data_IF_511977448990
#
_entry.id   IF_511977448990
#
_cell.length_a   1.000
_cell.length_b   1.000
_cell.length_c   1.000
_cell.angle_alpha   90.00
_cell.angle_beta   90.00
_cell.angle_gamma   90.00
#
_symmetry.space_group_name_H-M   'P 1'
#
loop_
_entity.id
_entity.type
_entity.pdbx_description
1 polymer ?
2 branched ?
3 non-polymer ?
4 non-polymer ?
5 non-polymer ?
6 water ?
#
# COMPACT_ATOMS: atom_id res chain seq x y z
N UNK A 1 21.41 -12.00 8.89
CA UNK A 1 22.53 -12.80 8.31
C UNK A 1 23.27 -12.06 7.19
N UNK A 2 22.81 -12.27 5.96
CA UNK A 2 23.38 -11.62 4.77
C UNK A 2 22.22 -10.80 4.18
N UNK A 3 22.53 -9.76 3.41
CA UNK A 3 21.47 -8.96 2.81
C UNK A 3 20.70 -9.82 1.81
N UNK A 4 19.38 -9.65 1.77
CA UNK A 4 18.59 -10.40 0.81
C UNK A 4 18.74 -9.80 -0.59
N UNK A 5 18.82 -10.67 -1.59
CA UNK A 5 18.91 -10.25 -2.98
C UNK A 5 17.68 -10.78 -3.70
N UNK A 6 17.10 -9.97 -4.56
CA UNK A 6 15.91 -10.35 -5.33
C UNK A 6 16.36 -11.23 -6.46
N UNK A 7 16.61 -12.49 -6.15
CA UNK A 7 17.11 -13.43 -7.16
C UNK A 7 16.05 -14.24 -7.87
N UNK A 8 14.83 -14.26 -7.34
CA UNK A 8 13.76 -15.04 -7.96
C UNK A 8 12.77 -14.21 -8.77
N UNK A 9 12.02 -14.91 -9.62
CA UNK A 9 10.99 -14.27 -10.40
C UNK A 9 9.68 -14.58 -9.67
N UNK A 10 8.57 -14.02 -10.12
CA UNK A 10 7.26 -14.26 -9.49
C UNK A 10 6.74 -15.66 -9.82
N UNK A 11 6.00 -16.26 -8.90
CA UNK A 11 5.40 -17.55 -9.17
C UNK A 11 4.22 -17.23 -10.12
N UNK A 12 3.74 -18.24 -10.81
CA UNK A 12 2.62 -18.07 -11.72
C UNK A 12 1.36 -17.91 -10.88
N UNK A 13 0.64 -16.84 -11.13
CA UNK A 13 -0.57 -16.55 -10.39
C UNK A 13 -1.76 -17.09 -11.14
N UNK A 14 -2.35 -18.18 -10.63
CA UNK A 14 -3.53 -18.76 -11.30
C UNK A 14 -4.79 -18.49 -10.50
N UNK A 15 -4.60 -18.06 -9.26
CA UNK A 15 -5.69 -17.66 -8.36
C UNK A 15 -5.08 -17.09 -7.06
N UNK A 16 -5.94 -16.68 -6.14
CA UNK A 16 -5.50 -16.11 -4.88
C UNK A 16 -6.10 -16.88 -3.71
N UNK A 17 -5.27 -17.20 -2.72
CA UNK A 17 -5.73 -17.94 -1.54
C UNK A 17 -5.71 -17.00 -0.33
N UNK A 18 -6.56 -17.29 0.65
CA UNK A 18 -6.62 -16.46 1.87
C UNK A 18 -5.30 -16.63 2.62
N UNK A 19 -4.73 -15.51 3.04
CA UNK A 19 -3.46 -15.49 3.77
C UNK A 19 -3.66 -15.01 5.21
N UNK A 20 -4.28 -13.85 5.40
CA UNK A 20 -4.53 -13.36 6.74
C UNK A 20 -5.77 -12.49 6.80
N UNK A 21 -6.38 -12.39 7.97
CA UNK A 21 -7.57 -11.57 8.19
C UNK A 21 -7.65 -11.38 9.70
N UNK A 22 -7.73 -10.13 10.15
CA UNK A 22 -7.79 -9.89 11.59
C UNK A 22 -9.16 -9.61 12.23
N UNK A 23 -10.20 -9.34 11.41
CA UNK A 23 -11.53 -9.09 11.96
C UNK A 23 -11.45 -8.07 13.09
N UNK A 24 -10.59 -7.08 12.93
CA UNK A 24 -10.34 -6.08 13.96
C UNK A 24 -11.55 -5.31 14.48
N UNK A 25 -12.40 -4.85 13.57
CA UNK A 25 -13.57 -4.07 13.97
C UNK A 25 -14.60 -4.94 14.72
N UNK A 26 -14.80 -6.18 14.26
CA UNK A 26 -15.73 -7.09 14.93
C UNK A 26 -15.25 -7.30 16.35
N UNK A 27 -14.00 -7.72 16.48
CA UNK A 27 -13.42 -8.01 17.78
C UNK A 27 -13.33 -6.79 18.69
N UNK A 28 -12.91 -5.65 18.13
CA UNK A 28 -12.76 -4.42 18.87
C UNK A 28 -14.04 -3.81 19.43
N UNK A 29 -15.18 -4.37 19.03
CA UNK A 29 -16.48 -3.91 19.53
C UNK A 29 -16.53 -4.18 21.05
N UNK A 30 -15.73 -5.15 21.49
CA UNK A 30 -15.71 -5.51 22.89
C UNK A 30 -14.33 -5.99 23.36
N UNK A 31 -13.29 -5.28 22.96
CA UNK A 31 -11.94 -5.59 23.41
C UNK A 31 -11.10 -4.36 23.09
N UNK A 32 -9.90 -4.26 23.68
CA UNK A 32 -9.10 -3.05 23.50
C UNK A 32 -8.28 -2.96 22.24
N UNK A 33 -9.02 -2.77 21.14
CA UNK A 33 -8.43 -2.69 19.83
C UNK A 33 -8.22 -1.22 19.44
N UNK A 34 -7.01 -0.91 18.98
CA UNK A 34 -6.69 0.45 18.56
C UNK A 34 -7.36 0.83 17.23
N UNK A 35 -7.73 2.11 17.11
CA UNK A 35 -8.30 2.61 15.87
C UNK A 35 -7.07 2.76 14.96
N UNK A 36 -7.22 2.38 13.70
CA UNK A 36 -6.13 2.49 12.74
C UNK A 36 -6.66 2.89 11.39
N UNK A 37 -5.75 2.93 10.41
CA UNK A 37 -6.02 3.12 8.98
C UNK A 37 -4.64 3.02 8.30
N UNK A 38 -4.62 2.96 6.97
CA UNK A 38 -3.40 2.87 6.18
C UNK A 38 -2.57 1.64 6.60
N UNK A 39 -3.20 0.47 6.60
CA UNK A 39 -2.51 -0.76 7.00
C UNK A 39 -1.68 -1.36 5.86
N UNK A 40 -0.85 -2.33 6.22
CA UNK A 40 -0.08 -3.09 5.23
C UNK A 40 0.50 -4.34 5.90
N UNK A 41 1.26 -5.12 5.16
CA UNK A 41 1.86 -6.33 5.70
C UNK A 41 3.31 -6.33 5.27
N UNK A 42 4.18 -6.87 6.12
CA UNK A 42 5.60 -6.91 5.80
C UNK A 42 6.26 -8.06 6.56
N UNK A 43 7.17 -8.77 5.89
CA UNK A 43 7.85 -9.90 6.48
C UNK A 43 9.28 -9.66 6.88
N UNK A 44 9.66 -10.39 7.92
CA UNK A 44 11.03 -10.41 8.42
C UNK A 44 11.42 -11.84 7.99
N UNK A 45 12.70 -12.18 8.07
CA UNK A 45 13.12 -13.53 7.68
C UNK A 45 12.46 -14.67 8.49
N UNK A 46 11.97 -14.38 9.68
CA UNK A 46 11.37 -15.40 10.51
C UNK A 46 9.93 -15.14 10.92
N UNK A 47 9.30 -14.09 10.39
CA UNK A 47 7.94 -13.75 10.78
C UNK A 47 7.34 -12.70 9.86
N UNK A 48 6.03 -12.78 9.61
CA UNK A 48 5.32 -11.77 8.82
C UNK A 48 4.32 -11.13 9.77
N UNK A 49 4.20 -9.81 9.72
CA UNK A 49 3.32 -9.08 10.63
C UNK A 49 2.43 -8.07 9.91
N UNK A 50 1.37 -7.66 10.61
CA UNK A 50 0.46 -6.63 10.10
C UNK A 50 1.04 -5.30 10.62
N UNK A 51 0.84 -4.25 9.84
CA UNK A 51 1.33 -2.89 10.15
C UNK A 51 0.19 -1.92 9.89
N UNK A 52 0.20 -0.77 10.57
CA UNK A 52 -0.80 0.28 10.34
C UNK A 52 -0.48 1.53 11.13
N UNK A 53 -1.21 2.59 10.84
CA UNK A 53 -1.06 3.83 11.55
C UNK A 53 -2.16 3.94 12.60
N UNK A 54 -1.76 3.78 13.85
CA UNK A 54 -2.69 3.89 14.96
C UNK A 54 -3.18 5.33 15.06
N UNK A 55 -4.31 5.53 15.73
CA UNK A 55 -4.84 6.87 15.95
C UNK A 55 -4.69 7.19 17.45
N UNK A 56 -3.99 6.32 18.18
CA UNK A 56 -3.75 6.54 19.60
C UNK A 56 -4.99 6.55 20.49
N UNK A 57 -5.89 5.59 20.24
CA UNK A 57 -7.13 5.45 21.01
C UNK A 57 -7.73 4.12 20.60
N UNK A 58 -8.57 3.54 21.46
CA UNK A 58 -9.27 2.30 21.12
C UNK A 58 -10.54 2.72 20.35
N UNK A 59 -11.18 1.77 19.68
CA UNK A 59 -12.38 2.06 18.90
C UNK A 59 -13.55 2.40 19.81
N UNK A 60 -13.70 1.68 20.91
CA UNK A 60 -14.77 1.98 21.86
C UNK A 60 -14.48 3.20 22.73
N UNK A 61 -13.22 3.66 22.74
CA UNK A 61 -12.85 4.79 23.55
C UNK A 61 -13.48 6.07 23.08
N UNK A 62 -13.70 7.00 24.01
CA UNK A 62 -14.30 8.27 23.66
C UNK A 62 -13.40 9.06 22.71
N UNK A 63 -12.08 8.84 22.75
CA UNK A 63 -11.18 9.56 21.85
C UNK A 63 -11.26 9.06 20.40
N UNK A 64 -12.11 8.05 20.13
CA UNK A 64 -12.27 7.56 18.75
C UNK A 64 -13.04 8.61 17.94
N UNK A 65 -13.71 9.52 18.65
CA UNK A 65 -14.48 10.56 17.99
C UNK A 65 -13.52 11.48 17.23
N UNK A 66 -13.68 11.54 15.91
CA UNK A 66 -12.83 12.41 15.12
C UNK A 66 -11.70 11.74 14.37
N UNK A 67 -11.59 10.41 14.50
CA UNK A 67 -10.51 9.68 13.82
C UNK A 67 -10.60 9.60 12.31
N UNK A 68 -11.52 10.37 11.72
CA UNK A 68 -11.54 10.42 10.26
C UNK A 68 -10.32 11.27 9.83
N UNK A 69 -9.84 12.15 10.72
CA UNK A 69 -8.69 13.01 10.41
C UNK A 69 -7.41 12.21 10.23
N UNK A 70 -6.64 12.62 9.23
CA UNK A 70 -5.41 11.96 8.83
C UNK A 70 -4.12 12.18 9.59
N UNK A 71 -3.87 13.43 10.00
CA UNK A 71 -2.61 13.74 10.63
C UNK A 71 -2.74 14.41 11.97
N UNK A 72 -2.35 13.70 13.02
CA UNK A 72 -2.40 14.23 14.38
C UNK A 72 -1.13 13.76 15.07
N UNK A 73 -0.86 14.34 16.23
CA UNK A 73 0.31 14.00 17.02
C UNK A 73 0.11 12.68 17.75
N UNK A 74 -1.06 12.08 17.62
CA UNK A 74 -1.35 10.83 18.33
C UNK A 74 -1.25 9.56 17.51
N UNK A 75 -0.75 9.71 16.29
CA UNK A 75 -0.59 8.59 15.39
C UNK A 75 0.81 8.00 15.48
N UNK A 76 0.92 6.72 15.13
CA UNK A 76 2.22 6.03 15.16
C UNK A 76 2.13 4.78 14.27
N UNK A 77 3.25 4.37 13.71
CA UNK A 77 3.28 3.15 12.93
C UNK A 77 3.40 2.02 13.96
N UNK A 78 2.47 1.06 13.92
CA UNK A 78 2.53 -0.07 14.83
C UNK A 78 2.53 -1.35 14.03
N UNK A 79 3.06 -2.43 14.61
CA UNK A 79 3.01 -3.71 13.96
C UNK A 79 2.53 -4.71 15.00
N UNK A 80 1.95 -5.82 14.54
CA UNK A 80 1.43 -6.80 15.46
C UNK A 80 1.39 -8.15 14.74
N UNK A 81 1.24 -9.25 15.50
CA UNK A 81 1.19 -10.59 14.90
C UNK A 81 0.14 -10.81 13.83
N UNK A 82 0.57 -11.51 12.78
CA UNK A 82 -0.27 -11.83 11.63
C UNK A 82 -1.65 -12.34 12.02
N UNK A 83 -2.67 -11.68 11.49
CA UNK A 83 -4.07 -12.02 11.68
C UNK A 83 -4.68 -11.77 13.06
N UNK A 84 -3.87 -11.26 13.98
CA UNK A 84 -4.38 -10.87 15.30
C UNK A 84 -4.85 -9.42 15.06
N UNK A 85 -5.69 -8.86 15.95
CA UNK A 85 -6.09 -7.47 15.71
C UNK A 85 -5.07 -6.55 16.38
N UNK A 86 -5.01 -5.27 15.98
CA UNK A 86 -4.04 -4.37 16.62
C UNK A 86 -4.61 -3.90 17.96
N UNK A 87 -4.17 -4.55 19.03
CA UNK A 87 -4.64 -4.20 20.36
C UNK A 87 -3.63 -3.34 21.12
N UNK A 88 -4.09 -2.74 22.20
CA UNK A 88 -3.23 -1.90 23.01
C UNK A 88 -2.07 -2.74 23.57
N UNK A 89 -2.37 -3.99 23.88
CA UNK A 89 -1.42 -4.90 24.50
C UNK A 89 -0.48 -5.72 23.60
N UNK A 90 -0.73 -5.77 22.29
CA UNK A 90 0.11 -6.57 21.40
C UNK A 90 0.69 -5.74 20.26
N UNK A 91 0.44 -4.45 20.25
CA UNK A 91 0.93 -3.61 19.17
C UNK A 91 2.28 -3.03 19.54
N UNK A 92 3.24 -3.18 18.63
CA UNK A 92 4.60 -2.69 18.84
C UNK A 92 4.77 -1.43 18.04
N UNK A 93 5.17 -0.33 18.70
CA UNK A 93 5.37 0.92 17.97
C UNK A 93 6.73 0.91 17.26
N UNK A 94 6.71 1.14 15.94
CA UNK A 94 7.94 1.19 15.15
C UNK A 94 8.51 2.64 15.10
N UNK A 95 7.62 3.63 15.13
CA UNK A 95 7.97 5.05 15.14
C UNK A 95 6.71 5.91 15.18
N UNK A 96 6.89 7.19 15.47
CA UNK A 96 5.79 8.15 15.60
C UNK A 96 5.59 8.97 14.34
N UNK A 97 4.34 9.07 13.88
CA UNK A 97 4.06 9.83 12.67
C UNK A 97 2.76 9.46 11.99
N UNK A 98 2.45 10.14 10.89
CA UNK A 98 1.19 9.91 10.18
C UNK A 98 1.30 9.46 8.73
N UNK A 99 2.51 9.04 8.34
CA UNK A 99 2.78 8.52 7.01
C UNK A 99 3.99 7.63 7.20
N UNK A 100 3.97 6.45 6.59
CA UNK A 100 5.07 5.50 6.79
C UNK A 100 5.33 4.48 5.71
N UNK A 101 6.46 3.80 5.90
CA UNK A 101 6.88 2.66 5.11
C UNK A 101 7.83 1.85 6.00
N UNK A 102 8.08 0.59 5.65
CA UNK A 102 8.95 -0.26 6.44
C UNK A 102 9.32 -1.47 5.60
N UNK A 103 10.54 -1.97 5.78
CA UNK A 103 10.97 -3.17 5.08
C UNK A 103 12.21 -3.77 5.73
N UNK A 104 12.37 -5.07 5.58
CA UNK A 104 13.51 -5.79 6.13
C UNK A 104 14.51 -6.03 4.99
N UNK A 105 15.80 -5.82 5.26
CA UNK A 105 16.80 -6.01 4.22
C UNK A 105 17.49 -7.36 4.30
N UNK A 106 17.03 -8.22 5.21
CA UNK A 106 17.62 -9.53 5.37
C UNK A 106 18.42 -9.58 6.65
N UNK A 107 18.98 -8.45 7.06
CA UNK A 107 19.76 -8.38 8.29
C UNK A 107 18.86 -7.79 9.37
N UNK A 108 18.27 -6.64 9.09
CA UNK A 108 17.37 -6.01 10.04
C UNK A 108 16.36 -5.13 9.32
N UNK A 109 15.46 -4.53 10.08
CA UNK A 109 14.40 -3.73 9.50
C UNK A 109 14.60 -2.22 9.52
N UNK A 110 14.16 -1.57 8.44
CA UNK A 110 14.18 -0.12 8.33
C UNK A 110 12.71 0.32 8.37
N UNK A 111 12.41 1.30 9.23
CA UNK A 111 11.04 1.83 9.32
C UNK A 111 11.14 3.34 9.18
N UNK A 112 10.20 3.95 8.47
CA UNK A 112 10.22 5.40 8.27
C UNK A 112 8.87 5.99 8.65
N UNK A 113 8.89 7.04 9.48
CA UNK A 113 7.65 7.72 9.87
C UNK A 113 7.83 9.20 9.65
N UNK A 114 6.82 9.83 9.09
CA UNK A 114 6.86 11.27 8.86
C UNK A 114 5.86 11.90 9.83
N UNK A 115 6.26 13.02 10.46
CA UNK A 115 5.38 13.73 11.38
C UNK A 115 5.57 15.23 11.20
N UNK A 116 4.73 16.01 11.87
CA UNK A 116 4.84 17.45 11.82
C UNK A 116 3.63 18.12 11.21
N UNK A 117 3.62 19.45 11.21
CA UNK A 117 2.52 20.21 10.63
C UNK A 117 2.68 20.16 9.11
N UNK A 118 1.64 20.54 8.38
CA UNK A 118 1.67 20.48 6.93
C UNK A 118 2.84 21.17 6.26
N UNK A 119 3.26 22.31 6.79
CA UNK A 119 4.36 23.08 6.20
C UNK A 119 5.72 22.86 6.86
N UNK A 120 5.84 21.86 7.72
CA UNK A 120 7.11 21.67 8.38
C UNK A 120 7.30 20.22 8.83
N UNK A 121 6.87 19.28 7.98
CA UNK A 121 7.00 17.86 8.30
C UNK A 121 8.43 17.35 8.11
N UNK A 122 8.73 16.21 8.72
CA UNK A 122 10.06 15.60 8.60
C UNK A 122 9.95 14.10 8.71
N UNK A 123 10.81 13.39 8.00
CA UNK A 123 10.87 11.95 8.05
C UNK A 123 12.03 11.54 8.97
N UNK A 124 11.81 10.49 9.77
CA UNK A 124 12.88 9.94 10.60
C UNK A 124 13.01 8.50 10.16
N UNK A 125 14.22 8.11 9.78
CA UNK A 125 14.50 6.77 9.29
C UNK A 125 15.16 5.97 10.39
N UNK A 126 14.47 4.90 10.80
CA UNK A 126 14.91 4.01 11.85
C UNK A 126 15.50 2.76 11.24
N UNK A 127 16.57 2.25 11.83
CA UNK A 127 17.20 1.02 11.36
C UNK A 127 17.64 0.24 12.60
N UNK A 128 17.26 -1.03 12.65
CA UNK A 128 17.59 -1.86 13.81
C UNK A 128 16.97 -1.26 15.07
N UNK A 129 15.76 -0.72 14.90
CA UNK A 129 14.94 -0.10 15.94
C UNK A 129 15.55 1.14 16.60
N UNK A 130 16.45 1.82 15.88
CA UNK A 130 17.09 3.03 16.38
C UNK A 130 17.00 4.10 15.31
N UNK A 131 16.82 5.37 15.70
CA UNK A 131 16.74 6.44 14.69
C UNK A 131 18.13 6.67 14.13
N UNK A 132 18.25 6.73 12.81
CA UNK A 132 19.56 6.93 12.16
C UNK A 132 19.68 8.20 11.30
N UNK A 133 18.68 8.47 10.46
CA UNK A 133 18.68 9.62 9.55
C UNK A 133 17.34 10.40 9.61
N UNK A 134 17.41 11.70 9.33
CA UNK A 134 16.21 12.53 9.31
C UNK A 134 16.25 13.35 8.04
N UNK A 135 15.08 13.60 7.46
CA UNK A 135 14.97 14.37 6.21
C UNK A 135 13.87 15.40 6.39
N UNK A 136 14.22 16.68 6.23
CA UNK A 136 13.23 17.75 6.37
C UNK A 136 12.42 17.92 5.09
N UNK A 137 11.19 18.40 5.24
CA UNK A 137 10.30 18.68 4.12
C UNK A 137 11.06 19.57 3.11
N UNK A 138 10.92 19.27 1.82
CA UNK A 138 11.59 20.08 0.79
C UNK A 138 10.62 20.97 0.04
N UNK A 139 9.32 20.68 0.14
CA UNK A 139 8.33 21.49 -0.55
C UNK A 139 7.34 22.11 0.42
N UNK A 140 7.51 21.82 1.71
CA UNK A 140 6.66 22.36 2.77
C UNK A 140 5.17 22.19 2.54
N UNK A 141 4.78 21.00 2.09
CA UNK A 141 3.37 20.69 1.82
C UNK A 141 3.12 19.18 1.96
N UNK A 142 2.94 18.77 3.21
CA UNK A 142 2.68 17.38 3.56
C UNK A 142 3.63 16.35 2.97
N UNK A 143 4.87 16.36 3.46
CA UNK A 143 5.85 15.35 3.06
C UNK A 143 5.12 14.02 3.37
N UNK A 144 5.15 13.07 2.44
CA UNK A 144 4.40 11.82 2.63
C UNK A 144 5.05 10.67 1.85
N UNK A 145 4.77 9.43 2.26
CA UNK A 145 5.39 8.30 1.59
C UNK A 145 4.43 7.17 1.24
N UNK A 146 4.95 5.96 1.09
CA UNK A 146 4.19 4.83 0.59
C UNK A 146 2.92 4.27 1.23
N UNK A 147 2.94 4.10 2.56
CA UNK A 147 1.84 3.51 3.32
C UNK A 147 1.77 2.00 3.06
N UNK A 148 2.88 1.43 2.59
CA UNK A 148 3.01 -0.01 2.43
C UNK A 148 4.52 -0.33 2.41
N UNK A 149 4.89 -1.60 2.42
CA UNK A 149 6.31 -1.90 2.52
C UNK A 149 7.22 -1.49 1.37
N UNK A 150 8.46 -1.18 1.72
CA UNK A 150 9.46 -0.86 0.71
C UNK A 150 10.10 -2.23 0.38
N UNK A 151 11.08 -2.23 -0.52
CA UNK A 151 11.75 -3.48 -0.90
C UNK A 151 13.26 -3.26 -0.95
N UNK A 152 14.03 -4.25 -0.51
CA UNK A 152 15.48 -4.12 -0.50
C UNK A 152 16.18 -5.14 -1.41
N UNK A 153 17.37 -4.77 -1.87
CA UNK A 153 18.20 -5.64 -2.70
C UNK A 153 19.66 -5.35 -2.31
N UNK A 154 20.35 -6.36 -1.80
CA UNK A 154 21.73 -6.23 -1.34
C UNK A 154 21.95 -5.02 -0.42
N UNK A 155 21.01 -4.80 0.50
CA UNK A 155 21.14 -3.71 1.45
C UNK A 155 20.55 -2.39 1.02
N UNK A 156 20.27 -2.23 -0.28
CA UNK A 156 19.72 -0.97 -0.80
C UNK A 156 18.21 -1.06 -0.82
N UNK A 157 17.56 -0.15 -0.08
CA UNK A 157 16.09 -0.12 0.02
C UNK A 157 15.52 1.21 -0.47
N UNK A 158 15.06 1.26 -1.75
CA UNK A 158 14.50 2.49 -2.30
C UNK A 158 13.13 2.79 -1.69
N UNK A 159 12.84 4.09 -1.52
CA UNK A 159 11.57 4.53 -0.96
C UNK A 159 11.11 5.75 -1.76
N UNK A 160 9.83 5.79 -2.10
CA UNK A 160 9.30 6.90 -2.86
C UNK A 160 8.58 7.85 -1.92
N UNK A 161 8.94 9.14 -2.00
CA UNK A 161 8.36 10.21 -1.19
C UNK A 161 7.80 11.29 -2.11
N UNK A 162 6.76 12.00 -1.64
CA UNK A 162 6.23 13.12 -2.39
C UNK A 162 6.06 14.28 -1.42
N UNK A 163 6.38 15.50 -1.86
CA UNK A 163 6.19 16.69 -1.05
C UNK A 163 5.65 17.70 -2.05
N UNK A 164 4.56 18.38 -1.67
CA UNK A 164 3.95 19.34 -2.56
C UNK A 164 2.48 19.08 -2.78
N UNK A 165 1.91 19.76 -3.77
CA UNK A 165 0.49 19.65 -4.09
C UNK A 165 -0.05 18.25 -4.37
N UNK A 166 -1.33 18.07 -4.02
CA UNK A 166 -2.04 16.81 -4.27
C UNK A 166 -2.96 17.03 -5.48
N UNK A 167 -2.96 18.25 -6.00
CA UNK A 167 -3.83 18.63 -7.10
C UNK A 167 -3.13 19.40 -8.21
N UNK A 168 -1.84 19.14 -8.38
CA UNK A 168 -1.05 19.78 -9.40
C UNK A 168 0.32 19.14 -9.30
N UNK A 169 1.31 19.60 -10.06
CA UNK A 169 2.66 19.03 -9.99
C UNK A 169 3.23 19.09 -8.57
N UNK A 170 3.91 18.04 -8.16
CA UNK A 170 4.49 17.98 -6.83
C UNK A 170 5.95 17.56 -6.97
N UNK A 171 6.68 17.50 -5.85
CA UNK A 171 8.08 17.10 -5.89
C UNK A 171 8.29 15.71 -5.29
N UNK A 172 8.39 14.73 -6.17
CA UNK A 172 8.58 13.35 -5.80
C UNK A 172 10.05 13.02 -5.88
N UNK A 173 10.53 12.27 -4.89
CA UNK A 173 11.92 11.87 -4.83
C UNK A 173 12.02 10.38 -4.52
N UNK A 174 13.05 9.75 -5.09
CA UNK A 174 13.30 8.36 -4.81
C UNK A 174 14.59 8.36 -4.00
N UNK A 175 14.52 7.89 -2.75
CA UNK A 175 15.68 7.83 -1.89
C UNK A 175 16.17 6.40 -1.85
N UNK A 176 17.49 6.24 -1.90
CA UNK A 176 18.10 4.91 -1.83
C UNK A 176 18.81 4.84 -0.48
N UNK A 177 18.27 4.04 0.44
CA UNK A 177 18.84 3.90 1.77
C UNK A 177 19.60 2.58 1.91
N UNK A 178 20.61 2.58 2.76
CA UNK A 178 21.32 1.35 3.09
C UNK A 178 21.67 1.52 4.56
N UNK A 179 21.21 0.60 5.40
CA UNK A 179 21.43 0.69 6.82
C UNK A 179 20.92 2.01 7.40
N UNK A 180 19.81 2.48 6.85
CA UNK A 180 19.20 3.71 7.33
C UNK A 180 19.88 4.99 6.90
N UNK A 181 20.93 4.88 6.12
CA UNK A 181 21.65 6.06 5.67
C UNK A 181 21.33 6.33 4.20
N UNK A 182 21.36 7.60 3.81
CA UNK A 182 21.05 7.95 2.42
C UNK A 182 22.26 7.74 1.51
N UNK A 183 22.12 6.85 0.53
CA UNK A 183 23.20 6.63 -0.41
C UNK A 183 23.05 7.66 -1.54
N UNK A 184 21.80 7.90 -1.92
CA UNK A 184 21.50 8.79 -3.04
C UNK A 184 20.00 9.03 -3.07
N UNK A 185 19.60 10.12 -3.72
CA UNK A 185 18.18 10.38 -3.95
C UNK A 185 18.14 11.01 -5.32
N UNK A 186 17.00 10.89 -5.97
CA UNK A 186 16.86 11.50 -7.27
C UNK A 186 15.42 11.94 -7.44
N UNK A 187 15.20 12.97 -8.26
CA UNK A 187 13.85 13.46 -8.52
C UNK A 187 13.15 12.50 -9.47
N UNK A 188 11.84 12.42 -9.35
CA UNK A 188 11.07 11.54 -10.22
C UNK A 188 11.35 11.91 -11.68
N UNK A 189 11.48 10.88 -12.52
CA UNK A 189 11.70 11.07 -13.94
C UNK A 189 10.67 10.22 -14.67
N UNK A 190 10.67 10.31 -15.99
CA UNK A 190 9.71 9.55 -16.78
C UNK A 190 8.44 10.31 -17.10
N UNK A 191 7.39 9.58 -17.50
CA UNK A 191 6.15 10.24 -17.88
C UNK A 191 5.03 10.27 -16.83
N UNK A 192 5.24 9.68 -15.65
CA UNK A 192 4.22 9.73 -14.60
C UNK A 192 4.10 11.21 -14.23
N UNK A 193 2.88 11.75 -14.17
CA UNK A 193 2.67 13.19 -13.90
C UNK A 193 2.46 13.59 -12.43
N UNK A 194 2.07 12.62 -11.61
CA UNK A 194 1.85 12.86 -10.18
C UNK A 194 1.99 11.49 -9.50
N UNK A 195 2.64 11.46 -8.32
CA UNK A 195 2.90 10.22 -7.58
C UNK A 195 2.57 10.31 -6.10
N UNK A 196 1.83 9.32 -5.62
CA UNK A 196 1.47 9.22 -4.23
C UNK A 196 1.33 7.76 -3.85
N UNK A 197 1.65 7.46 -2.60
CA UNK A 197 1.44 6.12 -2.07
C UNK A 197 1.82 4.90 -2.91
N UNK A 198 3.09 4.78 -3.28
CA UNK A 198 3.54 3.66 -4.10
C UNK A 198 3.47 2.30 -3.40
N UNK A 199 2.99 1.29 -4.14
CA UNK A 199 2.90 -0.09 -3.65
C UNK A 199 3.96 -0.84 -4.43
N UNK A 200 4.96 -1.39 -3.73
CA UNK A 200 6.07 -2.03 -4.42
C UNK A 200 6.32 -3.51 -4.15
N UNK A 201 7.08 -4.13 -5.04
CA UNK A 201 7.50 -5.52 -4.89
C UNK A 201 8.75 -5.68 -5.74
N UNK A 202 9.52 -6.74 -5.49
CA UNK A 202 10.73 -6.95 -6.24
C UNK A 202 10.87 -8.38 -6.76
N UNK A 203 11.56 -8.50 -7.88
CA UNK A 203 11.83 -9.81 -8.49
C UNK A 203 12.95 -9.59 -9.48
N UNK A 204 13.85 -10.57 -9.56
CA UNK A 204 14.98 -10.52 -10.48
C UNK A 204 15.69 -9.17 -10.55
N UNK A 205 16.12 -8.71 -9.38
CA UNK A 205 16.86 -7.47 -9.22
C UNK A 205 16.20 -6.20 -9.75
N UNK A 206 14.88 -6.20 -9.79
CA UNK A 206 14.13 -5.02 -10.22
C UNK A 206 12.97 -4.79 -9.24
N UNK A 207 12.72 -3.52 -8.89
CA UNK A 207 11.63 -3.19 -7.98
C UNK A 207 10.55 -2.43 -8.76
N UNK A 208 9.32 -2.95 -8.71
CA UNK A 208 8.20 -2.31 -9.41
C UNK A 208 7.23 -1.71 -8.42
N UNK A 209 6.87 -0.46 -8.65
CA UNK A 209 5.95 0.25 -7.77
C UNK A 209 4.76 0.75 -8.56
N UNK A 210 3.55 0.46 -8.08
CA UNK A 210 2.32 0.92 -8.72
C UNK A 210 1.79 1.97 -7.75
N UNK A 211 1.62 3.19 -8.22
CA UNK A 211 1.23 4.28 -7.36
C UNK A 211 -0.12 4.91 -7.66
N UNK A 212 -0.32 6.09 -7.10
CA UNK A 212 -1.58 6.84 -7.24
C UNK A 212 -1.30 8.25 -7.81
N UNK A 213 -1.90 8.55 -8.96
CA UNK A 213 -1.77 9.88 -9.55
C UNK A 213 -3.02 10.56 -9.02
N UNK A 214 -2.88 11.31 -7.94
CA UNK A 214 -4.04 11.94 -7.34
C UNK A 214 -4.61 13.09 -8.19
N UNK A 215 -3.71 13.77 -8.89
CA UNK A 215 -4.08 14.93 -9.69
C UNK A 215 -5.01 14.67 -10.87
N UNK A 216 -4.56 13.85 -11.81
CA UNK A 216 -5.38 13.62 -12.98
C UNK A 216 -5.66 12.21 -13.45
N UNK A 217 -4.81 11.25 -13.11
CA UNK A 217 -4.98 9.91 -13.64
C UNK A 217 -5.86 8.87 -12.98
N UNK A 218 -6.65 8.17 -13.78
CA UNK A 218 -7.51 7.11 -13.29
C UNK A 218 -6.83 5.79 -13.61
N UNK A 219 -5.80 5.86 -14.44
CA UNK A 219 -4.95 4.71 -14.71
C UNK A 219 -3.86 4.94 -13.63
N UNK A 220 -3.08 3.92 -13.29
CA UNK A 220 -2.07 4.13 -12.25
C UNK A 220 -0.65 4.29 -12.75
N UNK A 221 0.10 5.25 -12.18
CA UNK A 221 1.49 5.46 -12.60
C UNK A 221 2.34 4.30 -12.08
N UNK A 222 3.41 3.99 -12.80
CA UNK A 222 4.28 2.89 -12.42
C UNK A 222 5.72 3.35 -12.45
N UNK A 223 6.43 3.09 -11.35
CA UNK A 223 7.84 3.44 -11.22
C UNK A 223 8.62 2.13 -11.12
N UNK A 224 9.61 1.94 -12.00
CA UNK A 224 10.43 0.75 -11.96
C UNK A 224 11.83 1.18 -11.57
N UNK A 225 12.34 0.55 -10.52
CA UNK A 225 13.63 0.92 -9.97
C UNK A 225 14.70 -0.15 -10.09
N UNK A 226 15.89 0.29 -10.45
CA UNK A 226 17.04 -0.59 -10.53
C UNK A 226 17.79 -0.26 -9.22
N UNK A 227 17.73 -1.16 -8.21
CA UNK A 227 18.42 -0.88 -6.95
C UNK A 227 19.93 -1.02 -6.96
N UNK A 228 20.49 -1.52 -8.06
CA UNK A 228 21.94 -1.65 -8.13
C UNK A 228 22.49 -0.36 -8.77
N UNK A 229 21.94 0.04 -9.90
CA UNK A 229 22.36 1.27 -10.55
C UNK A 229 21.74 2.45 -9.82
N UNK A 230 20.73 2.18 -9.02
CA UNK A 230 20.01 3.22 -8.28
C UNK A 230 19.47 4.25 -9.26
N UNK A 231 18.70 3.75 -10.23
CA UNK A 231 18.06 4.58 -11.26
C UNK A 231 16.63 4.06 -11.42
N UNK A 232 15.80 4.82 -12.12
CA UNK A 232 14.41 4.42 -12.29
C UNK A 232 13.79 5.02 -13.54
N UNK A 233 12.58 4.55 -13.86
CA UNK A 233 11.81 5.07 -14.98
C UNK A 233 10.40 5.13 -14.46
N UNK A 234 9.53 5.81 -15.18
CA UNK A 234 8.14 5.89 -14.79
C UNK A 234 7.27 6.01 -16.03
N UNK A 235 6.03 5.50 -15.89
CA UNK A 235 5.05 5.56 -16.95
C UNK A 235 3.71 5.26 -16.28
N UNK A 236 2.71 4.91 -17.08
CA UNK A 236 1.40 4.54 -16.55
C UNK A 236 1.08 3.15 -17.07
N UNK A 237 0.15 2.47 -16.39
CA UNK A 237 -0.29 1.16 -16.86
C UNK A 237 -1.10 1.53 -18.13
N UNK A 238 -0.71 0.95 -19.28
CA UNK A 238 -1.35 1.19 -20.58
C UNK A 238 -2.80 0.72 -20.68
N UNK A 239 -3.09 -0.42 -20.07
CA UNK A 239 -4.39 -1.02 -20.15
C UNK A 239 -5.62 -0.14 -19.91
N UNK A 240 -6.70 -0.36 -20.69
CA UNK A 240 -7.93 0.40 -20.56
C UNK A 240 -8.70 -0.06 -19.30
N UNK A 241 -8.21 -1.11 -18.61
CA UNK A 241 -8.87 -1.57 -17.37
C UNK A 241 -8.36 -0.61 -16.28
N UNK A 242 -9.10 0.47 -16.04
CA UNK A 242 -8.66 1.49 -15.07
C UNK A 242 -8.74 1.02 -13.61
N UNK A 243 -7.70 1.31 -12.82
CA UNK A 243 -7.68 0.84 -11.44
C UNK A 243 -7.61 1.80 -10.26
N UNK A 244 -7.75 3.10 -10.50
CA UNK A 244 -7.79 4.00 -9.37
C UNK A 244 -9.28 4.13 -8.98
N UNK A 245 -9.58 4.99 -8.01
CA UNK A 245 -10.96 5.22 -7.58
C UNK A 245 -11.04 6.56 -6.86
N UNK A 246 -12.04 7.40 -7.19
CA UNK A 246 -13.09 7.18 -8.19
C UNK A 246 -12.48 7.19 -9.60
N UNK A 247 -13.23 6.75 -10.59
CA UNK A 247 -12.69 6.71 -11.95
C UNK A 247 -13.83 6.65 -12.93
N UNK A 248 -13.56 7.00 -14.21
CA UNK A 248 -14.62 6.94 -15.23
C UNK A 248 -14.76 5.48 -15.63
N UNK A 249 -15.75 5.16 -16.45
CA UNK A 249 -15.91 3.78 -16.89
C UNK A 249 -14.74 3.37 -17.76
N UNK A 250 -14.49 2.07 -17.84
CA UNK A 250 -13.40 1.56 -18.64
C UNK A 250 -13.60 1.83 -20.14
N UNK A 251 -12.59 2.38 -20.82
CA UNK A 251 -12.61 2.68 -22.26
C UNK A 251 -12.10 1.42 -22.98
N UNK A 252 -11.87 1.49 -24.30
CA UNK A 252 -11.35 0.32 -25.01
C UNK A 252 -9.86 0.46 -25.22
N UNK A 253 -9.35 1.67 -25.06
CA UNK A 253 -7.92 1.89 -25.19
C UNK A 253 -7.47 2.84 -24.05
N UNK A 254 -6.38 2.49 -23.38
CA UNK A 254 -5.87 3.30 -22.28
C UNK A 254 -4.79 4.29 -22.69
N UNK A 255 -4.01 4.75 -21.71
CA UNK A 255 -2.93 5.69 -21.97
C UNK A 255 -1.67 5.20 -21.29
N UNK A 256 -0.57 5.13 -22.05
CA UNK A 256 0.71 4.65 -21.56
C UNK A 256 1.61 5.68 -20.90
N UNK A 257 1.54 6.92 -21.38
CA UNK A 257 2.41 7.97 -20.85
C UNK A 257 1.74 9.24 -20.38
N UNK A 258 0.47 9.16 -20.02
CA UNK A 258 -0.24 10.31 -19.53
C UNK A 258 -1.40 9.82 -18.70
N UNK A 259 -1.91 10.66 -17.81
CA UNK A 259 -3.04 10.23 -16.97
C UNK A 259 -4.29 10.06 -17.84
N UNK A 260 -5.04 8.99 -17.59
CA UNK A 260 -6.28 8.79 -18.31
C UNK A 260 -7.24 9.77 -17.60
N UNK A 261 -7.86 10.70 -18.35
CA UNK A 261 -8.78 11.71 -17.78
C UNK A 261 -10.18 11.27 -17.35
N UNK A 262 -10.88 12.18 -16.67
CA UNK A 262 -12.22 11.84 -16.23
C UNK A 262 -12.47 12.13 -14.77
N UNK A 263 -11.42 12.00 -13.95
CA UNK A 263 -11.53 12.26 -12.52
C UNK A 263 -10.27 12.96 -12.03
N UNK A 264 -10.45 14.06 -11.31
CA UNK A 264 -9.33 14.85 -10.82
C UNK A 264 -9.28 14.94 -9.33
N UNK A 265 -8.10 15.24 -8.84
CA UNK A 265 -7.90 15.48 -7.43
C UNK A 265 -8.46 14.47 -6.46
N UNK A 266 -8.28 13.19 -6.73
CA UNK A 266 -8.74 12.18 -5.79
C UNK A 266 -8.17 10.85 -6.23
N UNK A 267 -8.32 9.83 -5.39
CA UNK A 267 -7.80 8.53 -5.75
C UNK A 267 -7.76 7.62 -4.54
N UNK A 268 -7.06 6.51 -4.66
CA UNK A 268 -6.93 5.55 -3.56
C UNK A 268 -5.63 4.80 -3.77
N UNK A 269 -4.95 4.44 -2.68
CA UNK A 269 -3.71 3.68 -2.81
C UNK A 269 -4.09 2.32 -3.38
N UNK A 270 -3.31 1.85 -4.35
CA UNK A 270 -3.59 0.57 -4.98
C UNK A 270 -2.32 -0.13 -5.40
N UNK A 271 -2.45 -1.23 -6.15
CA UNK A 271 -1.27 -1.98 -6.55
C UNK A 271 -1.53 -2.87 -7.75
N UNK A 272 -0.46 -3.50 -8.23
CA UNK A 272 -0.55 -4.44 -9.33
C UNK A 272 0.72 -5.31 -9.40
N UNK A 273 0.64 -6.41 -10.13
CA UNK A 273 1.80 -7.27 -10.36
C UNK A 273 1.87 -7.28 -11.89
N UNK A 274 2.95 -6.70 -12.42
CA UNK A 274 3.16 -6.55 -13.87
C UNK A 274 4.27 -7.48 -14.30
N UNK A 275 3.87 -8.60 -14.87
CA UNK A 275 4.81 -9.66 -15.24
C UNK A 275 4.36 -10.37 -16.52
N UNK A 276 4.33 -9.61 -17.63
CA UNK A 276 3.91 -10.20 -18.90
C UNK A 276 2.49 -10.74 -18.86
N UNK A 277 2.32 -12.00 -19.28
CA UNK A 277 0.98 -12.59 -19.26
C UNK A 277 0.55 -12.85 -17.81
N UNK A 278 1.52 -12.99 -16.91
CA UNK A 278 1.27 -13.23 -15.49
C UNK A 278 1.03 -11.87 -14.81
N UNK A 279 0.19 -11.03 -15.41
CA UNK A 279 -0.12 -9.73 -14.88
C UNK A 279 -1.51 -9.70 -14.24
N UNK A 280 -1.57 -9.23 -13.00
CA UNK A 280 -2.84 -9.13 -12.28
C UNK A 280 -3.00 -7.73 -11.69
N UNK A 281 -4.19 -7.15 -11.89
CA UNK A 281 -4.50 -5.82 -11.39
C UNK A 281 -5.56 -5.87 -10.29
N UNK A 282 -5.38 -5.06 -9.26
CA UNK A 282 -6.38 -5.00 -8.21
C UNK A 282 -7.13 -3.70 -8.38
N UNK A 283 -8.41 -3.70 -8.00
CA UNK A 283 -9.21 -2.49 -8.04
C UNK A 283 -10.52 -2.64 -7.29
N UNK A 284 -11.11 -1.50 -6.92
CA UNK A 284 -12.41 -1.50 -6.27
C UNK A 284 -13.39 -1.84 -7.39
N UNK A 285 -14.52 -2.43 -7.04
CA UNK A 285 -15.50 -2.77 -8.05
C UNK A 285 -16.22 -1.49 -8.45
N UNK A 286 -16.58 -0.67 -7.47
CA UNK A 286 -17.25 0.60 -7.75
C UNK A 286 -16.32 1.60 -8.44
N UNK A 287 -16.85 2.38 -9.38
CA UNK A 287 -16.03 3.40 -10.04
C UNK A 287 -16.22 4.72 -9.27
N UNK A 288 -17.16 4.74 -8.34
CA UNK A 288 -17.47 5.94 -7.57
C UNK A 288 -16.96 5.96 -6.13
N UNK A 289 -16.90 4.80 -5.49
CA UNK A 289 -16.47 4.80 -4.09
C UNK A 289 -15.63 3.60 -3.75
N UNK A 290 -15.09 3.60 -2.53
CA UNK A 290 -14.23 2.53 -2.06
C UNK A 290 -15.11 1.38 -1.59
N UNK A 291 -15.73 0.76 -2.58
CA UNK A 291 -16.65 -0.33 -2.38
C UNK A 291 -16.20 -1.53 -3.21
N UNK A 292 -16.20 -2.71 -2.60
CA UNK A 292 -15.78 -3.91 -3.29
C UNK A 292 -14.31 -3.96 -3.68
N UNK A 293 -13.86 -5.13 -4.07
CA UNK A 293 -12.48 -5.29 -4.51
C UNK A 293 -12.36 -6.57 -5.33
N UNK A 294 -11.66 -6.46 -6.46
CA UNK A 294 -11.46 -7.61 -7.35
C UNK A 294 -10.04 -7.63 -7.91
N UNK A 295 -9.59 -8.82 -8.29
CA UNK A 295 -8.29 -9.01 -8.92
C UNK A 295 -8.65 -9.40 -10.35
N UNK A 296 -7.96 -8.82 -11.32
CA UNK A 296 -8.19 -9.11 -12.75
C UNK A 296 -6.86 -9.45 -13.45
N UNK A 297 -6.84 -10.57 -14.15
CA UNK A 297 -5.64 -10.96 -14.88
C UNK A 297 -5.77 -10.22 -16.20
N UNK A 298 -4.83 -9.32 -16.44
CA UNK A 298 -4.83 -8.53 -17.65
C UNK A 298 -3.44 -8.67 -18.25
N UNK A 299 -3.27 -9.68 -19.12
CA UNK A 299 -1.98 -9.93 -19.76
C UNK A 299 -1.39 -8.68 -20.41
N UNK A 300 -0.14 -8.39 -20.06
CA UNK A 300 0.61 -7.25 -20.57
C UNK A 300 0.00 -5.89 -20.29
N UNK A 301 -0.77 -5.78 -19.21
CA UNK A 301 -1.42 -4.53 -18.85
C UNK A 301 -0.48 -3.31 -18.93
N UNK A 302 0.75 -3.47 -18.45
CA UNK A 302 1.69 -2.35 -18.46
C UNK A 302 2.00 -1.76 -19.83
N UNK A 303 2.13 -2.64 -20.82
CA UNK A 303 2.53 -2.23 -22.16
C UNK A 303 1.51 -2.29 -23.27
N UNK A 304 0.36 -2.90 -23.02
CA UNK A 304 -0.67 -3.05 -24.05
C UNK A 304 -1.86 -2.14 -23.76
N UNK A 305 -2.03 -1.10 -24.57
CA UNK A 305 -3.11 -0.14 -24.34
C UNK A 305 -4.54 -0.59 -24.68
N UNK A 306 -4.68 -1.84 -25.06
CA UNK A 306 -5.99 -2.38 -25.37
C UNK A 306 -6.24 -3.64 -24.53
N UNK A 307 -5.29 -3.97 -23.65
CA UNK A 307 -5.40 -5.18 -22.83
C UNK A 307 -6.66 -5.24 -21.95
N UNK A 308 -7.35 -6.38 -21.99
CA UNK A 308 -8.56 -6.59 -21.21
C UNK A 308 -8.43 -7.88 -20.38
N UNK A 309 -9.32 -8.08 -19.40
CA UNK A 309 -9.22 -9.29 -18.57
C UNK A 309 -9.39 -10.65 -19.24
N UNK A 310 -8.64 -11.64 -18.75
CA UNK A 310 -8.76 -13.01 -19.27
C UNK A 310 -9.20 -13.96 -18.12
N UNK A 311 -9.19 -13.43 -16.90
CA UNK A 311 -9.56 -14.20 -15.72
C UNK A 311 -9.71 -13.22 -14.58
N UNK A 312 -10.37 -13.63 -13.51
CA UNK A 312 -10.51 -12.73 -12.40
C UNK A 312 -10.90 -13.40 -11.10
N UNK A 313 -10.88 -12.64 -10.02
CA UNK A 313 -11.30 -13.17 -8.73
C UNK A 313 -11.85 -12.05 -7.87
N UNK A 314 -13.06 -12.25 -7.33
CA UNK A 314 -13.66 -11.23 -6.49
C UNK A 314 -13.09 -11.42 -5.08
N UNK A 315 -12.70 -10.33 -4.44
CA UNK A 315 -12.12 -10.40 -3.10
C UNK A 315 -13.12 -9.88 -2.06
N UNK A 316 -13.78 -8.77 -2.39
CA UNK A 316 -14.78 -8.14 -1.52
C UNK A 316 -15.96 -7.76 -2.40
N UNK A 317 -17.17 -8.10 -1.97
CA UNK A 317 -18.37 -7.78 -2.77
C UNK A 317 -18.58 -6.27 -2.85
N UNK A 318 -19.21 -5.84 -3.94
CA UNK A 318 -19.45 -4.42 -4.13
C UNK A 318 -20.40 -3.88 -3.07
N UNK A 319 -21.00 -4.78 -2.32
CA UNK A 319 -21.91 -4.37 -1.26
C UNK A 319 -21.16 -4.25 0.06
N UNK A 320 -19.84 -4.32 0.01
CA UNK A 320 -19.03 -4.19 1.21
C UNK A 320 -17.96 -3.15 1.00
N UNK A 321 -17.57 -2.50 2.08
CA UNK A 321 -16.55 -1.47 2.03
C UNK A 321 -15.12 -2.00 1.92
N UNK A 322 -14.33 -1.37 1.05
CA UNK A 322 -12.93 -1.72 0.89
C UNK A 322 -12.10 -0.49 1.27
N UNK A 323 -11.05 -0.19 0.52
CA UNK A 323 -10.20 0.94 0.85
C UNK A 323 -8.84 0.75 0.23
N UNK A 324 -7.78 1.14 0.93
CA UNK A 324 -6.40 1.01 0.43
C UNK A 324 -6.03 -0.45 0.16
N UNK A 325 -5.08 -0.66 -0.74
CA UNK A 325 -4.58 -2.00 -1.03
C UNK A 325 -3.12 -1.83 -1.44
N UNK A 326 -2.31 -2.85 -1.17
CA UNK A 326 -0.90 -2.77 -1.50
C UNK A 326 -0.26 -4.13 -1.60
N UNK A 327 0.97 -4.15 -2.10
CA UNK A 327 1.70 -5.38 -2.29
C UNK A 327 2.76 -5.65 -1.22
N UNK A 328 3.07 -6.93 -1.05
CA UNK A 328 4.13 -7.40 -0.16
C UNK A 328 4.36 -8.86 -0.56
N UNK A 329 5.52 -9.37 -0.22
CA UNK A 329 5.81 -10.77 -0.48
C UNK A 329 6.74 -11.25 0.62
N UNK A 330 6.72 -12.56 0.86
CA UNK A 330 7.62 -13.12 1.83
C UNK A 330 8.88 -13.52 1.02
N UNK A 331 9.88 -12.64 1.05
CA UNK A 331 11.13 -12.85 0.33
C UNK A 331 12.00 -13.92 0.97
N UNK A 332 11.57 -14.44 2.12
CA UNK A 332 12.34 -15.45 2.81
C UNK A 332 11.68 -16.86 2.85
N UNK A 333 10.69 -17.06 1.99
CA UNK A 333 9.99 -18.34 1.88
C UNK A 333 10.85 -19.35 1.11
N UNK A 334 10.45 -20.62 1.13
CA UNK A 334 11.18 -21.65 0.40
C UNK A 334 10.69 -21.67 -1.04
N UNK A 335 11.32 -22.50 -1.87
CA UNK A 335 10.85 -22.56 -3.24
C UNK A 335 11.72 -21.77 -4.21
N UNK A 336 11.34 -21.79 -5.48
CA UNK A 336 12.11 -21.13 -6.51
C UNK A 336 11.56 -19.82 -7.03
N UNK A 337 10.43 -19.40 -6.49
CA UNK A 337 9.82 -18.17 -6.95
C UNK A 337 9.22 -17.39 -5.79
N UNK A 338 8.98 -16.10 -5.99
CA UNK A 338 8.38 -15.26 -4.96
C UNK A 338 6.87 -15.31 -5.17
N UNK A 339 6.12 -15.58 -4.10
CA UNK A 339 4.67 -15.67 -4.19
C UNK A 339 4.04 -14.28 -3.96
N UNK A 340 3.41 -13.75 -5.00
CA UNK A 340 2.79 -12.45 -4.90
C UNK A 340 1.71 -12.40 -3.83
N UNK A 341 1.69 -11.35 -3.01
CA UNK A 341 0.63 -11.19 -2.00
C UNK A 341 0.13 -9.76 -2.01
N UNK A 342 -1.02 -9.55 -1.38
CA UNK A 342 -1.57 -8.21 -1.24
C UNK A 342 -2.52 -8.16 -0.06
N UNK A 343 -2.83 -6.95 0.38
CA UNK A 343 -3.79 -6.76 1.46
C UNK A 343 -4.81 -5.73 0.96
N UNK A 344 -6.00 -5.76 1.55
CA UNK A 344 -7.03 -4.77 1.26
C UNK A 344 -7.46 -4.24 2.63
N UNK A 345 -7.52 -2.92 2.73
CA UNK A 345 -7.93 -2.23 3.93
C UNK A 345 -9.46 -2.17 3.83
N UNK A 346 -10.17 -2.66 4.86
CA UNK A 346 -11.64 -2.62 4.86
C UNK A 346 -12.06 -1.50 5.83
N UNK A 347 -12.28 -0.31 5.28
CA UNK A 347 -12.62 0.86 6.08
C UNK A 347 -14.05 0.85 6.58
N UNK A 348 -14.20 1.12 7.88
CA UNK A 348 -15.50 1.16 8.50
C UNK A 348 -15.63 2.50 9.18
N UNK A 349 -16.86 2.98 9.30
CA UNK A 349 -17.08 4.26 9.94
C UNK A 349 -17.13 5.40 8.94
N UNK A 350 -16.67 6.57 9.36
CA UNK A 350 -16.74 7.74 8.50
C UNK A 350 -15.77 7.68 7.33
N UNK A 351 -16.14 8.33 6.21
CA UNK A 351 -17.38 9.10 6.00
C UNK A 351 -18.60 8.33 5.54
N UNK A 352 -18.40 7.09 5.10
CA UNK A 352 -19.50 6.31 4.57
C UNK A 352 -20.52 5.86 5.58
N UNK A 353 -20.07 5.61 6.81
CA UNK A 353 -20.98 5.16 7.87
C UNK A 353 -20.86 6.18 8.99
N UNK A 354 -21.62 7.26 8.85
CA UNK A 354 -21.53 8.33 9.82
C UNK A 354 -22.40 8.29 11.07
N UNK A 355 -23.04 7.14 11.33
CA UNK A 355 -23.83 6.99 12.54
C UNK A 355 -22.83 6.90 13.72
N UNK A 356 -21.59 6.49 13.42
CA UNK A 356 -20.53 6.43 14.42
C UNK A 356 -19.62 7.64 14.16
N UNK A 357 -18.87 8.05 15.16
CA UNK A 357 -17.99 9.23 15.07
C UNK A 357 -16.55 8.93 14.71
N UNK A 358 -16.27 7.65 14.53
CA UNK A 358 -14.94 7.20 14.23
C UNK A 358 -14.77 6.67 12.83
N UNK A 359 -13.51 6.44 12.49
CA UNK A 359 -13.12 5.82 11.22
C UNK A 359 -12.02 4.83 11.59
N UNK A 360 -12.16 3.59 11.15
CA UNK A 360 -11.12 2.59 11.37
C UNK A 360 -11.16 1.59 10.21
N UNK A 361 -10.57 0.42 10.41
CA UNK A 361 -10.54 -0.59 9.37
C UNK A 361 -10.13 -1.93 9.94
N UNK A 362 -10.26 -2.97 9.12
CA UNK A 362 -9.73 -4.26 9.49
C UNK A 362 -8.89 -4.61 8.25
N UNK A 363 -8.24 -5.78 8.28
CA UNK A 363 -7.39 -6.19 7.17
C UNK A 363 -7.73 -7.57 6.63
N UNK A 364 -7.66 -7.72 5.31
CA UNK A 364 -7.77 -9.03 4.68
C UNK A 364 -6.56 -9.06 3.75
N UNK A 365 -5.94 -10.22 3.63
CA UNK A 365 -4.74 -10.37 2.82
C UNK A 365 -4.76 -11.72 2.12
N UNK A 366 -4.25 -11.76 0.90
CA UNK A 366 -4.21 -12.98 0.11
C UNK A 366 -2.87 -13.12 -0.60
N UNK A 367 -2.53 -14.34 -0.96
CA UNK A 367 -1.30 -14.61 -1.72
C UNK A 367 -1.69 -15.48 -2.91
N UNK A 368 -0.85 -15.55 -3.93
CA UNK A 368 -1.19 -16.31 -5.12
C UNK A 368 -1.00 -17.82 -4.98
N UNK A 369 -1.76 -18.55 -5.78
CA UNK A 369 -1.69 -20.01 -5.84
C UNK A 369 -1.48 -20.39 -7.29
N UNK A 370 -0.75 -21.48 -7.53
CA UNK A 370 -0.59 -21.94 -8.89
C UNK A 370 -1.81 -22.79 -9.27
N UNK A 371 -2.68 -23.06 -8.29
CA UNK A 371 -3.92 -23.79 -8.54
C UNK A 371 -4.96 -22.77 -8.96
N UNK A 372 -6.08 -23.26 -9.46
CA UNK A 372 -7.20 -22.37 -9.84
C UNK A 372 -8.25 -22.64 -8.78
N UNK A 373 -8.10 -21.97 -7.65
CA UNK A 373 -8.95 -22.11 -6.48
C UNK A 373 -10.29 -21.43 -6.54
N UNK A 374 -11.26 -22.06 -5.88
CA UNK A 374 -12.60 -21.48 -5.80
C UNK A 374 -12.49 -20.18 -5.02
N UNK A 375 -13.40 -19.25 -5.28
CA UNK A 375 -13.35 -17.97 -4.61
C UNK A 375 -14.46 -17.73 -3.58
N UNK A 376 -14.14 -16.92 -2.58
CA UNK A 376 -15.09 -16.52 -1.54
C UNK A 376 -14.92 -15.00 -1.44
N UNK A 377 -15.85 -14.30 -0.77
CA UNK A 377 -15.69 -12.86 -0.59
C UNK A 377 -15.34 -12.71 0.89
N UNK A 378 -14.59 -11.65 1.21
CA UNK A 378 -14.09 -11.44 2.56
C UNK A 378 -14.38 -10.06 3.11
N UNK A 379 -15.59 -9.86 3.63
CA UNK A 379 -15.93 -8.54 4.17
C UNK A 379 -15.37 -8.28 5.57
N UNK A 380 -15.43 -7.04 6.01
CA UNK A 380 -14.95 -6.72 7.35
C UNK A 380 -15.73 -7.57 8.38
N UNK A 381 -17.05 -7.63 8.22
CA UNK A 381 -17.88 -8.44 9.09
C UNK A 381 -18.53 -7.81 10.30
N UNK A 382 -18.21 -6.56 10.60
CA UNK A 382 -18.80 -5.92 11.78
C UNK A 382 -20.15 -5.31 11.46
N UNK A 383 -20.99 -5.21 12.49
CA UNK A 383 -22.32 -4.60 12.37
C UNK A 383 -22.24 -3.23 13.02
N UNK A 384 -22.28 -2.17 12.24
CA UNK A 384 -22.18 -0.80 12.77
C UNK A 384 -23.23 -0.54 13.84
N UNK A 385 -24.43 -1.10 13.67
CA UNK A 385 -25.51 -0.91 14.63
C UNK A 385 -25.08 -1.25 16.04
N UNK A 386 -24.20 -2.23 16.18
CA UNK A 386 -23.72 -2.64 17.50
C UNK A 386 -22.94 -1.53 18.20
N UNK A 387 -22.39 -0.60 17.43
CA UNK A 387 -21.57 0.47 17.97
C UNK A 387 -22.37 1.73 18.35
N UNK A 388 -23.67 1.71 18.07
CA UNK A 388 -24.53 2.85 18.36
C UNK A 388 -25.07 2.88 19.78
X LIG B 1 9.49 25.38 10.59
X LIG B 1 8.97 26.78 11.03
X LIG B 1 10.11 27.70 11.44
X LIG B 1 10.96 26.99 12.51
X LIG B 1 11.46 25.62 11.95
X LIG B 1 12.34 24.84 12.89
X LIG B 1 7.08 27.78 9.94
X LIG B 1 6.67 28.32 8.59
X LIG B 1 8.33 27.35 9.88
X LIG B 1 9.58 28.90 11.98
X LIG B 1 12.07 27.88 12.78
X LIG B 1 10.31 24.86 11.65
X LIG B 1 11.81 24.81 14.19
X LIG B 1 6.38 27.73 10.96
X LIG B 2 12.39 28.07 14.19
X LIG B 2 13.93 28.37 14.47
X LIG B 2 14.14 28.53 15.98
X LIG B 2 13.13 29.64 16.45
X LIG B 2 11.67 29.36 16.05
X LIG B 2 10.66 30.45 16.43
X LIG B 2 15.40 27.39 12.83
X LIG B 2 16.27 26.20 12.41
X LIG B 2 14.77 27.31 14.00
X LIG B 2 15.49 28.83 16.31
X LIG B 2 13.11 29.69 17.87
X LIG B 2 11.63 29.19 14.65
X LIG B 2 11.01 31.64 15.75
X LIG B 2 15.32 28.35 12.07
X LIG B 3 13.40 30.94 18.45
X LIG B 3 13.02 30.83 19.92
X LIG B 3 13.49 32.13 20.63
X LIG B 3 15.00 32.42 20.40
X LIG B 3 15.27 32.43 18.88
X LIG B 3 16.72 32.50 18.65
X LIG B 3 13.65 29.66 20.46
X LIG B 3 13.28 31.94 22.03
X LIG B 3 15.39 33.63 21.00
X LIG B 3 14.81 31.20 18.29
X LIG B 3 16.93 32.83 17.28
X LIG B 4 12.81 33.07 22.66
X LIG B 4 12.88 32.83 24.15
X LIG B 4 11.88 31.69 24.55
X LIG B 4 10.44 32.12 24.16
X LIG B 4 10.41 32.35 22.65
X LIG B 4 9.04 32.92 22.19
X LIG B 4 12.48 34.10 24.67
X LIG B 4 11.97 31.39 25.91
X LIG B 4 9.49 31.15 24.52
X LIG B 4 11.47 33.31 22.26
X LIG B 4 9.04 32.60 20.81
X LIG B 5 12.44 34.28 26.08
X LIG B 5 11.87 35.71 26.32
X LIG B 5 12.86 36.76 25.82
X LIG B 5 14.24 36.51 26.49
X LIG B 5 14.77 35.06 26.24
X LIG B 5 16.07 34.71 26.95
X LIG B 5 11.66 35.89 27.73
X LIG B 5 12.33 38.04 26.15
X LIG B 5 15.18 37.41 25.91
X LIG B 5 13.76 34.14 26.69
X LIG B 5 16.04 35.16 28.29
X LIG B 6 10.32 35.81 28.14
X LIG B 6 10.36 36.24 29.61
X LIG B 6 11.02 35.13 30.48
X LIG B 6 10.32 33.76 30.29
X LIG B 6 10.36 33.40 28.77
X LIG B 6 9.64 32.12 28.47
X LIG B 6 9.02 36.46 30.03
X LIG B 6 10.91 35.51 31.82
X LIG B 6 10.98 32.79 31.06
X LIG B 6 9.74 34.48 27.97
X LIG B 6 8.29 32.30 28.72
X LIG B 7 16.93 34.25 17.08
X LIG B 7 16.97 34.55 15.60
X LIG B 7 18.37 34.20 15.07
X LIG B 7 19.48 34.99 15.84
X LIG B 7 19.37 34.73 17.35
X LIG B 7 20.26 35.58 18.26
X LIG B 7 16.65 35.92 15.37
X LIG B 7 18.43 34.49 13.69
X LIG B 7 20.69 34.51 15.38
X LIG B 7 18.02 34.95 17.77
X LIG B 7 20.75 36.86 17.80
X LIG C 1 23.48 -10.87 -1.91
X LIG C 1 24.01 -12.00 -1.06
X LIG C 1 25.23 -11.50 -0.32
X LIG C 1 26.28 -10.96 -1.27
X LIG C 1 25.74 -10.03 -2.36
X LIG C 1 26.78 -10.20 -3.49
X LIG C 1 22.76 -13.72 0.07
X LIG C 1 21.68 -14.07 1.08
X LIG C 1 23.00 -12.43 -0.12
X LIG C 1 25.81 -12.54 0.41
X LIG C 1 27.11 -10.14 -0.50
X LIG C 1 24.46 -10.50 -2.86
X LIG C 1 26.84 -8.90 -3.94
X LIG C 1 23.36 -14.62 -0.50
X LIG D 1 29.11 -11.41 -0.37
X LIG D 1 29.63 -10.13 0.24
X LIG D 1 31.14 -10.68 0.34
X LIG D 1 31.12 -11.71 1.64
X LIG D 1 29.84 -12.74 1.54
X LIG D 1 29.25 -13.29 2.89
X LIG D 1 29.52 -8.17 -1.47
X LIG D 1 28.70 -6.89 -1.61
X LIG D 1 29.21 -8.87 -0.39
X LIG D 1 32.12 -9.65 0.45
X LIG D 1 32.34 -12.49 1.79
X LIG D 1 28.70 -12.10 0.82
X LIG D 1 28.59 -12.32 3.70
X LIG D 1 30.37 -8.50 -2.28
X LIG E 1 -17.98 13.94 18.58
X LIG E 1 -19.14 14.14 19.52
X LIG E 1 -20.14 15.21 19.04
X LIG E 1 -19.47 16.54 18.76
X LIG E 1 -18.32 16.22 17.72
X LIG E 1 -17.47 17.41 17.33
X LIG E 1 -19.46 12.21 20.69
X LIG E 1 -20.25 10.92 20.80
X LIG E 1 -19.86 12.91 19.63
X LIG E 1 -21.12 15.41 20.03
X LIG E 1 -20.49 17.45 18.25
X LIG E 1 -17.41 15.22 18.27
X LIG E 1 -16.94 17.97 18.51
X LIG E 1 -18.54 12.60 21.43
X LIG F 1 -6.58 9.49 -9.41
X LIG G 1 -12.80 -4.19 29.89
X LIG H 1 -7.10 8.75 1.82
X LIG H 1 -5.95 9.28 2.41
X LIG H 1 -5.37 8.82 3.57
X LIG H 1 -3.97 9.28 4.00
X LIG H 1 -3.61 10.65 3.43
X LIG H 1 -3.95 10.63 1.91
X LIG H 1 -3.66 11.98 1.15
X LIG H 1 -3.87 11.75 -0.34
X LIG H 1 -3.99 13.04 -1.14
X LIG H 1 -1.74 11.94 4.38
X LIG H 1 -0.24 12.10 4.48
X LIG H 1 -2.18 10.95 3.63
X LIG H 1 -7.41 9.17 0.68
X LIG H 1 -7.77 7.89 2.41
X LIG H 1 -3.95 9.40 5.46
X LIG H 1 -5.36 10.34 1.72
X LIG H 1 -4.54 13.02 1.64
X LIG H 1 -2.79 11.01 -0.84
X LIG H 1 -2.73 13.84 -1.11
X LIG H 1 -2.49 12.71 4.99
#
# INVERSE_FOLDING_TARGET
RDFNNLTKGLCTINSWHIYGKDNAVRIGEDSDVLVTREPYVSCDPDECRFYALSQGTTIRGKHSNGTIHDRSQYRALISWPLSSPPTVYNSRVECIGWSSTSCHDGKTRMSICISGPNNNASAVIWYNRRPVTEINTWARNILRTQESECVCHNGVCPVVFTDGSATGPAETRIYYFKEGKILKWEPLAGTAKHIEECSCYGERAEITCTCRDNWQGSNRPVIRIDPVAMTHTSQYICSPVLTDNPRPNDPTVGKCNDPYPGNNNNGVKGFSYLDGVNTWLGRTISIASRSGYEMLKVPNALTDDKSKPTQGQTIVLNTDWSGYSGSFMDYWAEGECYRACFYVELIRGRPKEDKVWWTSNSIVSMCSSTEFLGQWDWPDGAKIEYFL
NAG C1 C2 C3 C4 C5 C6 C7 C8 N2 O3 O4 O5 O6 O7
NAG C1 C2 C3 C4 C5 C6 C7 C8 N2 O3 O4 O5 O6 O7
MAN C1 C2 C3 C4 C5 C6 O2 O3 O4 O5 O6
MAN C1 C2 C3 C4 C5 C6 O2 O3 O4 O5 O6
MAN C1 C2 C3 C4 C5 C6 O2 O3 O4 O5 O6
MAN C1 C2 C3 C4 C5 C6 O2 O3 O4 O5 O6
MAN C1 C2 C3 C4 C5 C6 O2 O3 O4 O5 O6
NAG C1 C2 C3 C4 C5 C6 C7 C8 N2 O3 O4 O5 O6 O7
NAG C1 C2 C3 C4 C5 C6 C7 C8 N2 O3 O4 O5 O6 O7
NAG C1 C2 C3 C4 C5 C6 C7 C8 N2 O3 O4 O5 O6 O7
CA CA
CA CA
49A C1 C2 C3 C4 C5 C6 C7 C8 C9 C10 C11 N5 O1A O1B N4 O6 O7 O8 N9 O10
#
